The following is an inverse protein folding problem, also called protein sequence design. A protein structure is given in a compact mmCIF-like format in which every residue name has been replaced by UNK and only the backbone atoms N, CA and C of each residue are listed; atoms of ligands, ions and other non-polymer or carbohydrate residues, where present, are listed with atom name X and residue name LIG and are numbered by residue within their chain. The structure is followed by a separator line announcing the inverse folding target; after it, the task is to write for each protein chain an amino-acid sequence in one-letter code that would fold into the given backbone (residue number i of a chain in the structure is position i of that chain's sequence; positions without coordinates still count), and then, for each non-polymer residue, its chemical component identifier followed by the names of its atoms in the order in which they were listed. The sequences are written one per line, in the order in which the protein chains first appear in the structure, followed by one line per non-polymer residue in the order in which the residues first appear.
data_IF_812979153246
#
_entry.id   IF_812979153246
#
_cell.length_a   1.000
_cell.length_b   1.000
_cell.length_c   1.000
_cell.angle_alpha   90.00
_cell.angle_beta   90.00
_cell.angle_gamma   90.00
#
_symmetry.space_group_name_H-M   'P 1'
#
loop_
_entity.id
_entity.type
_entity.pdbx_description
1 polymer ?
#
# COMPACT_ATOMS: atom_id res chain seq x y z
N UNK A 1 -31.19 -32.58 27.55
CA UNK A 1 -30.22 -31.45 27.31
C UNK A 1 -29.65 -31.47 26.58
N UNK A 2 -30.58 -30.89 24.99
CA UNK A 2 -29.95 -30.27 24.35
C UNK A 2 -29.87 -28.70 23.70
N UNK A 3 -30.35 -27.70 24.32
CA UNK A 3 -30.13 -26.19 24.56
C UNK A 3 -28.94 -25.86 23.92
N UNK A 4 -27.90 -26.28 24.99
CA UNK A 4 -26.94 -25.42 24.95
C UNK A 4 -26.20 -25.68 23.64
N UNK A 5 -25.81 -26.52 23.09
CA UNK A 5 -25.38 -26.82 22.00
C UNK A 5 -25.52 -26.26 20.88
N UNK A 6 -26.57 -25.55 20.31
CA UNK A 6 -27.07 -24.26 19.46
C UNK A 6 -26.70 -23.32 19.49
N UNK A 7 -25.99 -22.59 21.00
CA UNK A 7 -25.79 -21.63 21.42
C UNK A 7 -24.32 -21.15 20.99
N UNK A 8 -23.45 -22.18 21.50
CA UNK A 8 -21.74 -22.40 20.83
C UNK A 8 -21.74 -22.80 19.75
N UNK A 9 -22.69 -23.18 19.19
CA UNK A 9 -22.26 -23.04 17.49
C UNK A 9 -22.79 -21.82 17.03
N UNK A 10 -24.03 -20.86 16.97
CA UNK A 10 -24.40 -19.97 16.43
C UNK A 10 -23.11 -18.45 16.94
N UNK A 11 -22.50 -18.51 18.42
CA UNK A 11 -21.23 -17.85 18.77
C UNK A 11 -19.84 -17.87 17.77
N UNK A 12 -20.14 -19.84 17.63
CA UNK A 12 -18.92 -19.83 17.02
C UNK A 12 -18.62 -19.13 15.45
N UNK A 13 -20.04 -19.15 14.91
CA UNK A 13 -20.32 -18.89 13.84
C UNK A 13 -20.19 -17.61 13.53
N UNK A 14 -21.16 -16.53 14.50
CA UNK A 14 -20.80 -15.32 14.36
C UNK A 14 -19.35 -14.59 14.86
N UNK A 15 -18.56 -14.96 15.42
CA UNK A 15 -16.89 -14.94 15.85
C UNK A 15 -16.54 -15.58 14.58
N UNK A 16 -16.45 -16.46 13.16
CA UNK A 16 -15.97 -17.16 12.39
C UNK A 16 -16.44 -16.21 11.25
N UNK A 17 -17.71 -15.74 11.03
CA UNK A 17 -18.22 -14.85 9.76
C UNK A 17 -18.02 -13.60 9.51
N UNK A 18 -17.32 -12.54 10.87
CA UNK A 18 -16.65 -10.97 11.30
C UNK A 18 -14.90 -11.38 11.00
N UNK A 19 -14.34 -11.92 10.10
CA UNK A 19 -13.21 -11.26 9.50
C UNK A 19 -13.30 -9.97 9.04
N UNK A 20 -14.15 -9.15 8.87
CA UNK A 20 -14.46 -8.11 8.22
C UNK A 20 -12.83 -7.55 8.28
N UNK A 21 -12.60 -7.55 7.10
CA UNK A 21 -11.51 -6.82 6.63
C UNK A 21 -11.97 -5.31 6.66
N UNK A 22 -11.74 -4.71 7.87
CA UNK A 22 -12.50 -3.71 7.94
C UNK A 22 -11.38 -2.43 8.52
N UNK A 23 -11.67 -1.41 8.09
CA UNK A 23 -10.41 -0.20 7.95
C UNK A 23 -10.81 0.06 9.48
N UNK A 24 -9.24 0.06 10.08
CA UNK A 24 -9.06 0.52 11.36
C UNK A 24 -9.62 1.73 11.61
N UNK A 25 -9.54 2.68 12.51
CA UNK A 25 -10.50 3.86 13.13
C UNK A 25 -9.63 5.35 12.01
N UNK A 26 -9.99 5.44 11.37
CA UNK A 26 -9.18 6.92 10.56
C UNK A 26 -8.28 7.51 11.44
N UNK A 27 -8.10 7.72 13.22
CA UNK A 27 -7.15 8.02 13.68
C UNK A 27 -5.75 7.88 13.52
N UNK A 28 -6.07 6.64 12.96
CA UNK A 28 -4.64 5.70 12.73
C UNK A 28 -4.17 5.82 11.73
N UNK A 29 -5.09 6.14 10.68
CA UNK A 29 -4.62 5.92 8.58
C UNK A 29 -4.91 7.62 8.67
N UNK A 30 -5.40 8.80 9.50
CA UNK A 30 -4.92 10.18 8.60
C UNK A 30 -3.36 10.26 8.62
N UNK A 31 -3.64 11.32 7.72
CA UNK A 31 -4.24 11.81 6.37
C UNK A 31 -4.55 11.05 5.53
N UNK A 32 -4.25 9.68 5.61
CA UNK A 32 -4.43 8.75 4.54
C UNK A 32 -6.39 8.09 4.79
N UNK A 33 -6.71 8.01 3.81
CA UNK A 33 -8.33 7.17 3.66
C UNK A 33 -7.92 5.92 3.53
N UNK A 34 -8.90 5.21 4.27
CA UNK A 34 -9.15 3.66 4.26
C UNK A 34 -10.29 3.35 3.34
N UNK A 35 -10.38 2.88 2.28
CA UNK A 35 -11.66 2.20 1.83
C UNK A 35 -11.42 0.56 1.41
N UNK A 36 -12.84 -0.06 2.11
CA UNK A 36 -13.14 -0.72 2.62
C UNK A 36 -13.57 -1.61 1.29
N UNK A 37 -14.32 -0.86 0.47
CA UNK A 37 -14.95 -1.03 -0.74
C UNK A 37 -14.27 -1.41 -1.89
N UNK A 38 -12.62 -1.27 -1.86
CA UNK A 38 -11.66 -1.01 -3.06
C UNK A 38 -11.08 -2.23 -1.96
N UNK A 39 -11.17 -3.60 -1.91
CA UNK A 39 -10.52 -4.41 -1.31
C UNK A 39 -9.69 -4.15 -0.18
N UNK A 40 -10.43 -2.83 0.94
CA UNK A 40 -9.71 -2.47 1.94
C UNK A 40 -8.36 -1.82 1.59
N UNK A 41 -8.34 -0.64 0.59
CA UNK A 41 -6.84 0.07 0.64
C UNK A 41 -6.64 1.09 1.08
N UNK A 42 -5.54 1.49 1.57
CA UNK A 42 -5.20 2.47 2.28
C UNK A 42 -4.77 3.42 1.26
N UNK A 43 -5.28 4.72 0.87
CA UNK A 43 -5.22 5.78 -0.23
C UNK A 43 -4.73 6.90 0.21
N UNK A 44 -3.54 7.38 -0.21
CA UNK A 44 -2.72 8.74 0.66
C UNK A 44 -2.97 9.22 -0.91
N UNK A 45 -3.41 10.97 -0.39
CA UNK A 45 -3.28 11.69 -1.65
C UNK A 45 -2.23 12.73 -1.52
N UNK A 46 -1.77 13.64 -1.83
CA UNK A 46 -0.95 15.14 -1.27
C UNK A 46 0.23 15.00 -0.36
N UNK A 47 0.62 13.48 -0.33
CA UNK A 47 1.59 13.38 0.65
C UNK A 47 3.00 14.11 0.15
N UNK A 48 3.81 14.73 0.88
CA UNK A 48 5.24 15.88 0.72
C UNK A 48 5.65 14.93 1.86
N UNK A 49 5.61 14.65 2.89
CA UNK A 49 6.81 14.14 4.01
C UNK A 49 6.39 12.24 4.00
N UNK A 50 7.26 11.53 3.93
CA UNK A 50 7.27 10.27 4.27
C UNK A 50 7.02 9.43 4.56
N UNK A 51 7.27 10.57 6.38
CA UNK A 51 7.03 10.25 7.08
C UNK A 51 5.50 9.93 7.80
N UNK A 52 4.53 10.48 7.19
CA UNK A 52 3.36 10.06 7.37
C UNK A 52 3.19 8.55 6.85
N UNK A 53 3.77 8.16 5.76
CA UNK A 53 3.32 6.81 5.47
C UNK A 53 4.01 6.08 6.48
N UNK A 54 5.59 6.33 6.68
CA UNK A 54 5.86 5.20 8.30
C UNK A 54 5.03 5.57 9.19
N UNK A 55 4.64 6.71 9.94
CA UNK A 55 3.81 6.63 11.04
C UNK A 55 2.50 5.88 10.93
N UNK A 56 1.64 6.10 10.09
CA UNK A 56 0.52 5.61 9.85
C UNK A 56 1.11 3.41 10.04
N UNK A 57 1.67 3.42 9.22
CA UNK A 57 2.48 1.60 9.36
C UNK A 57 2.98 1.37 10.97
N UNK A 58 2.92 2.05 11.71
CA UNK A 58 3.03 2.14 13.21
C UNK A 58 2.01 2.14 13.89
N UNK A 59 0.85 2.66 13.29
CA UNK A 59 0.08 3.03 14.19
C UNK A 59 -1.16 1.77 13.72
N UNK A 60 -1.02 1.29 12.46
CA UNK A 60 -1.72 0.04 12.14
C UNK A 60 -1.51 -1.12 12.12
N UNK A 61 0.25 -1.19 12.58
CA UNK A 61 0.34 -2.35 13.03
C UNK A 61 0.42 -3.45 11.90
N UNK A 62 -0.30 -4.29 12.62
CA UNK A 62 -0.20 -6.35 11.79
C UNK A 62 -1.79 -5.60 10.87
N UNK A 63 -2.35 -5.14 10.55
CA UNK A 63 -3.41 -4.70 9.71
C UNK A 63 -2.62 -4.91 8.38
N UNK A 64 -3.31 -5.90 8.04
CA UNK A 64 -3.14 -5.88 6.31
C UNK A 64 -3.92 -5.42 5.39
N UNK A 65 -3.63 -4.76 4.39
CA UNK A 65 -4.17 -3.89 3.47
C UNK A 65 -3.85 -4.24 1.83
N UNK A 66 -4.87 -4.60 1.36
CA UNK A 66 -4.56 -5.42 -0.41
C UNK A 66 -3.77 -4.31 -0.72
N UNK A 67 -4.22 -2.86 -0.83
CA UNK A 67 -3.66 -2.14 -1.68
C UNK A 67 -3.18 -0.79 -0.67
N UNK A 68 -1.97 -0.52 -0.99
CA UNK A 68 -1.71 1.26 -0.85
C UNK A 68 -1.68 1.98 -2.08
N UNK A 69 -2.72 2.52 -2.35
CA UNK A 69 -2.31 4.25 -3.31
C UNK A 69 -1.94 5.08 -2.89
N UNK A 70 -1.01 6.01 -3.40
CA UNK A 70 -0.17 6.82 -3.75
C UNK A 70 -0.73 8.11 -4.82
N UNK A 71 -1.86 9.10 -4.61
CA UNK A 71 -1.49 10.25 -5.72
C UNK A 71 -0.99 11.54 -5.77
N UNK A 72 -0.57 11.79 -6.29
CA UNK A 72 -0.24 13.61 -6.49
C UNK A 72 0.74 13.62 -5.45
N UNK A 73 1.95 13.05 -5.49
CA UNK A 73 2.78 12.52 -3.88
C UNK A 73 3.96 13.01 -4.24
N UNK A 74 4.96 14.10 -3.55
CA UNK A 74 6.08 14.19 -3.53
C UNK A 74 7.21 13.65 -2.20
N UNK A 75 7.72 12.73 -2.57
CA UNK A 75 8.47 12.46 -1.45
C UNK A 75 9.64 11.71 -1.69
N UNK A 76 10.87 11.69 -0.77
CA UNK A 76 12.37 11.10 -1.44
C UNK A 76 12.24 9.35 -1.93
N UNK A 77 11.55 8.71 -0.96
CA UNK A 77 11.02 7.26 -1.28
C UNK A 77 10.35 6.76 0.30
N UNK A 78 9.80 6.33 -0.18
CA UNK A 78 8.63 5.21 1.07
C UNK A 78 9.59 4.58 1.98
N UNK A 79 9.09 4.93 3.36
CA UNK A 79 10.21 4.83 4.10
C UNK A 79 10.42 3.25 4.67
N UNK A 80 11.20 2.74 4.95
CA UNK A 80 11.54 0.79 4.75
C UNK A 80 10.37 0.66 5.59
N UNK A 81 9.83 0.94 6.83
CA UNK A 81 8.89 0.77 7.51
C UNK A 81 7.52 0.24 6.82
N UNK A 82 7.12 1.10 5.68
CA UNK A 82 6.14 0.81 4.91
C UNK A 82 5.47 -0.22 4.41
N UNK A 83 7.09 -1.39 4.21
CA UNK A 83 6.52 -2.85 3.31
C UNK A 83 6.93 -3.85 4.59
N UNK A 84 7.20 -3.25 5.68
CA UNK A 84 7.07 -4.15 6.76
C UNK A 84 5.83 -5.15 7.07
N UNK A 85 6.10 -6.62 7.53
CA UNK A 85 5.42 -7.25 8.09
C UNK A 85 4.16 -7.50 7.15
N UNK A 86 4.59 -7.72 5.94
CA UNK A 86 3.21 -8.10 4.73
C UNK A 86 2.04 -6.98 4.84
N UNK A 87 2.32 -5.65 4.70
CA UNK A 87 1.15 -4.92 5.17
C UNK A 87 0.63 -4.66 4.19
N UNK A 88 1.49 -4.70 3.10
CA UNK A 88 0.82 -4.38 1.63
C UNK A 88 0.58 -5.49 0.74
N UNK A 89 -0.05 -5.89 -0.09
CA UNK A 89 -0.21 -6.61 -0.84
C UNK A 89 0.14 -6.48 -2.24
N UNK A 90 -0.13 -5.17 -2.67
CA UNK A 90 -0.14 -4.41 -3.92
C UNK A 90 0.05 -2.73 -3.59
N UNK A 91 1.01 -2.51 -4.94
CA UNK A 91 1.19 -0.71 -4.53
C UNK A 91 0.98 -0.48 -6.06
N UNK A 92 0.49 0.98 -5.35
CA UNK A 92 0.28 1.66 -7.02
C UNK A 92 0.49 3.22 -6.44
N UNK A 93 0.62 3.52 -7.52
CA UNK A 93 1.60 5.12 -7.52
C UNK A 93 1.03 6.03 -8.96
N UNK A 94 0.50 7.14 -9.06
CA UNK A 94 -0.39 7.76 -9.36
C UNK A 94 0.42 9.56 -9.46
N UNK A 95 0.76 9.83 -10.85
CA UNK A 95 0.54 11.43 -10.93
C UNK A 95 1.64 11.76 -9.66
N UNK A 96 3.22 11.08 -9.66
CA UNK A 96 3.87 11.26 -8.25
C UNK A 96 4.95 11.52 -8.50
N UNK A 97 5.73 12.18 -7.95
CA UNK A 97 7.47 11.87 -7.55
C UNK A 97 8.22 11.83 -6.84
N UNK A 98 9.10 10.86 -6.77
CA UNK A 98 9.81 10.28 -5.99
C UNK A 98 11.34 10.95 -6.27
N UNK A 99 12.77 10.48 -5.25
CA UNK A 99 13.56 10.26 -5.30
C UNK A 99 14.12 8.93 -6.19
N UNK A 100 13.71 8.04 -5.59
CA UNK A 100 13.81 6.24 -5.08
C UNK A 100 12.40 5.84 -5.01
N UNK A 101 12.33 4.73 -5.24
CA UNK A 101 10.91 3.88 -4.69
C UNK A 101 10.99 3.66 -3.13
N UNK A 102 11.59 3.13 -2.85
CA UNK A 102 12.24 2.80 -1.27
C UNK A 102 13.40 3.10 -0.44
N UNK A 103 13.31 3.76 0.62
CA UNK A 103 14.65 3.86 1.79
C UNK A 103 14.38 2.62 2.21
N UNK A 104 15.12 1.40 1.41
CA UNK A 104 15.46 0.03 2.41
C UNK A 104 13.88 -0.54 2.17
N UNK A 105 14.03 -2.45 2.25
CA UNK A 105 12.97 -2.78 1.83
C UNK A 105 13.14 -4.20 2.31
N UNK A 106 12.45 -4.64 3.62
CA UNK A 106 12.63 -6.28 3.73
C UNK A 106 12.29 -7.48 3.02
N UNK A 107 12.65 -8.48 2.54
CA UNK A 107 12.60 -9.26 1.80
C UNK A 107 11.23 -10.26 2.39
N UNK A 108 11.14 -9.92 3.49
CA UNK A 108 9.58 -10.28 3.89
C UNK A 108 8.81 -10.01 3.36
N UNK A 109 8.71 -8.43 2.95
CA UNK A 109 7.40 -8.13 2.30
C UNK A 109 6.55 -9.30 1.33
N UNK A 110 5.16 -8.54 1.75
CA UNK A 110 3.93 -9.55 0.87
C UNK A 110 3.68 -8.62 -0.55
N UNK A 111 4.59 -7.69 -1.25
CA UNK A 111 3.62 -7.24 -2.33
C UNK A 111 4.15 -8.09 -3.58
N UNK A 112 3.35 -8.21 -3.85
CA UNK A 112 2.61 -8.92 -5.27
C UNK A 112 2.35 -7.87 -6.65
N UNK A 113 2.13 -6.79 -6.47
CA UNK A 113 2.33 -5.64 -7.55
C UNK A 113 2.38 -4.60 -7.45
N UNK A 114 3.10 -4.01 -8.51
CA UNK A 114 3.63 -2.50 -7.91
C UNK A 114 3.45 -1.86 -9.63
N UNK A 115 2.41 -1.17 -9.32
CA UNK A 115 2.00 -0.59 -10.72
C UNK A 115 2.64 0.87 -10.31
N UNK A 116 2.94 2.36 -11.36
CA UNK A 116 3.45 2.94 -11.64
C UNK A 116 2.78 3.79 -12.47
N UNK A 117 2.20 4.92 -12.91
CA UNK A 117 1.27 5.87 -13.67
C UNK A 117 1.88 7.11 -13.83
N UNK A 118 2.56 7.75 -14.42
CA UNK A 118 3.21 8.86 -14.31
C UNK A 118 3.77 9.17 -13.41
N UNK A 119 4.85 8.11 -12.75
CA UNK A 119 5.45 8.50 -11.89
C UNK A 119 6.98 9.18 -12.40
N UNK A 120 7.33 10.29 -11.75
CA UNK A 120 8.67 10.80 -12.05
C UNK A 120 9.89 10.35 -11.02
N UNK A 121 10.81 9.93 -11.72
CA UNK A 121 12.01 9.65 -10.46
C UNK A 121 13.26 10.94 -10.81
N UNK A 122 13.86 11.63 -9.48
CA UNK A 122 14.35 12.50 -9.52
C UNK A 122 15.88 12.24 -9.96
N UNK A 123 16.19 10.84 -10.43
CA UNK A 123 17.35 10.48 -11.24
C UNK A 123 16.83 9.05 -12.19
N UNK A 124 17.58 8.15 -12.98
CA UNK A 124 16.88 6.73 -13.26
C UNK A 124 16.66 6.19 -12.69
N UNK A 125 15.05 5.12 -13.43
CA UNK A 125 14.59 4.34 -12.33
C UNK A 125 15.31 3.64 -11.53
N UNK A 126 14.78 3.46 -10.71
CA UNK A 126 15.51 2.43 -9.71
C UNK A 126 15.80 1.08 -9.44
N UNK A 127 16.01 0.31 -10.52
CA UNK A 127 15.64 -0.96 -10.58
C UNK A 127 15.95 -2.17 -9.97
N UNK A 128 17.31 -1.52 -9.17
CA UNK A 128 17.98 -2.35 -7.87
C UNK A 128 17.20 -2.50 -6.87
N UNK A 129 15.96 -2.18 -6.43
CA UNK A 129 15.10 -1.62 -5.45
C UNK A 129 13.84 -2.54 -6.01
N UNK A 130 13.78 -3.22 -6.70
CA UNK A 130 12.93 -4.35 -7.52
C UNK A 130 13.38 -5.24 -7.02
N UNK A 131 14.52 -5.86 -6.91
CA UNK A 131 14.71 -7.24 -6.37
C UNK A 131 14.92 -7.76 -4.86
N UNK A 132 14.52 -7.04 -4.14
CA UNK A 132 14.15 -7.79 -2.44
C UNK A 132 12.25 -7.99 -2.77
N UNK A 133 11.66 -7.44 -3.64
CA UNK A 133 10.27 -8.02 -3.95
C UNK A 133 10.41 -9.32 -4.27
N UNK A 134 10.79 -10.71 -4.05
CA UNK A 134 10.57 -11.79 -4.34
C UNK A 134 9.06 -12.59 -4.23
N UNK A 135 8.22 -11.66 -4.23
CA UNK A 135 6.65 -12.48 -4.10
C UNK A 135 6.27 -11.79 -5.13
N UNK A 136 6.91 -10.80 -6.18
CA UNK A 136 6.26 -9.80 -7.10
C UNK A 136 6.03 -10.47 -8.26
N UNK A 137 4.82 -9.98 -8.99
CA UNK A 137 4.06 -11.43 -10.11
C UNK A 137 4.03 -10.18 -11.41
N UNK A 138 3.57 -9.10 -10.90
CA UNK A 138 2.62 -7.76 -11.89
C UNK A 138 3.88 -6.61 -11.49
N UNK A 139 4.15 -6.25 -12.44
CA UNK A 139 4.74 -4.73 -12.50
C UNK A 139 4.83 -3.89 -14.11
N UNK A 140 3.92 -2.99 -13.69
CA UNK A 140 3.51 -1.93 -14.59
C UNK A 140 3.95 -0.59 -14.33
N UNK A 141 4.90 -0.34 -15.77
CA UNK A 141 5.21 1.07 -15.26
C UNK A 141 4.86 2.15 -16.44
N UNK A 142 4.04 2.69 -16.49
CA UNK A 142 3.37 3.72 -17.74
C UNK A 142 4.09 5.43 -17.73
N UNK A 143 5.57 5.26 -17.84
CA UNK A 143 5.86 6.67 -18.56
C UNK A 143 5.02 7.32 -19.67
N UNK A 144 4.57 8.21 -19.21
CA UNK A 144 3.52 9.12 -20.20
C UNK A 144 5.47 9.74 -21.32
N UNK A 145 5.77 9.37 -22.57
CA UNK A 145 6.90 10.04 -23.07
C UNK A 145 6.07 11.12 -23.64
N UNK A 146 6.37 12.51 -22.61
CA UNK A 146 6.39 13.76 -23.52
C UNK A 146 7.25 13.54 -24.66
N UNK A 147 6.48 12.93 -25.93
CA UNK A 147 6.68 13.46 -26.94
C UNK A 147 7.23 14.80 -27.08
N UNK A 148 8.65 14.63 -27.95
CA UNK A 148 9.23 15.65 -28.20
C UNK A 148 8.66 16.71 -29.14
N UNK A 149 7.25 16.93 -28.97
CA UNK A 149 6.79 17.90 -30.35
C UNK A 149 8.22 19.22 -30.04
N UNK A 150 8.81 19.01 -30.95
CA UNK A 150 10.04 19.83 -31.91
C UNK A 150 9.02 20.37 -32.73
N UNK A 151 8.09 21.65 -32.09
CA UNK A 151 7.53 22.48 -32.88
C UNK A 151 8.89 23.59 -33.39
N UNK A 152 9.68 23.61 -34.22
CA UNK A 152 10.34 24.84 -35.39
C UNK A 152 11.66 25.32 -34.35
#
# INVERSE_FOLDING_TARGET
MHLKVSIALIAYLVFAYVKAETCPPESLTRPCECLPELDLTLECRNITDASVLGGISRRTGDITFEKLRMFNSRIESMPPNTLTKKQFKAIEIYDSKLNSLFDGIDESNSVRALDLFHVEFGQTFPWSQLKPLKNLRTFVHLVMFCALYHNV
#
